data_IF_523006597655
#
_entry.id   IF_523006597655
#
_cell.length_a   1.000
_cell.length_b   1.000
_cell.length_c   1.000
_cell.angle_alpha   90.00
_cell.angle_beta   90.00
_cell.angle_gamma   90.00
#
_symmetry.space_group_name_H-M   'P 1'
#
loop_
_entity.id
_entity.type
_entity.pdbx_description
1 polymer ?
#
# COMPACT_ATOMS: atom_id res chain seq x y z
N UNK A 1 42.85 -11.60 21.80
CA UNK A 1 42.73 -12.39 22.70
C UNK A 1 41.78 -13.62 22.33
N UNK A 2 41.78 -15.13 22.09
CA UNK A 2 41.26 -15.82 21.38
C UNK A 2 41.82 -17.30 22.07
N UNK A 3 40.87 -17.19 22.94
CA UNK A 3 41.52 -18.67 23.94
C UNK A 3 40.77 -20.04 23.49
N UNK A 4 41.83 -20.74 22.99
CA UNK A 4 41.68 -22.51 22.22
C UNK A 4 41.41 -22.91 23.19
N UNK A 5 40.27 -24.15 22.71
CA UNK A 5 39.63 -24.50 23.83
C UNK A 5 40.20 -25.94 24.12
N UNK A 6 40.59 -26.66 25.70
CA UNK A 6 41.41 -27.80 25.66
C UNK A 6 41.50 -28.85 24.43
N UNK A 7 42.37 -29.42 23.87
CA UNK A 7 42.53 -30.94 23.70
C UNK A 7 42.10 -31.74 24.46
N UNK A 8 40.92 -31.96 24.76
CA UNK A 8 40.96 -33.47 25.87
C UNK A 8 41.35 -34.57 24.71
N UNK A 9 42.29 -35.16 24.94
CA UNK A 9 42.82 -36.19 24.57
C UNK A 9 42.00 -37.93 25.41
N UNK A 10 40.96 -38.17 24.90
CA UNK A 10 40.26 -39.52 25.95
C UNK A 10 40.77 -40.79 25.59
N UNK A 11 41.63 -40.85 27.00
CA UNK A 11 42.28 -42.29 26.84
C UNK A 11 41.10 -43.38 26.43
N UNK A 12 41.80 -43.97 25.90
CA UNK A 12 41.24 -45.27 25.01
C UNK A 12 41.08 -46.63 26.03
N UNK A 13 40.25 -46.39 26.81
CA UNK A 13 40.10 -47.78 27.39
C UNK A 13 40.08 -49.00 26.65
N UNK A 14 41.10 -50.06 27.05
CA UNK A 14 40.98 -51.24 26.69
C UNK A 14 40.08 -52.04 26.75
N UNK A 15 39.77 -52.64 25.66
CA UNK A 15 38.25 -54.05 25.16
C UNK A 15 37.27 -53.10 24.62
N UNK A 16 37.15 -51.97 24.13
CA UNK A 16 36.46 -51.91 23.18
C UNK A 16 36.33 -52.22 21.70
N UNK A 17 35.34 -53.03 21.23
CA UNK A 17 35.80 -53.19 19.29
C UNK A 17 35.67 -52.13 18.98
N UNK A 18 36.37 -52.15 17.90
CA UNK A 18 37.07 -50.80 16.81
C UNK A 18 35.27 -50.61 16.04
N UNK A 19 34.30 -51.24 16.31
CA UNK A 19 33.04 -50.86 15.62
C UNK A 19 32.31 -49.52 16.54
N UNK A 20 32.96 -49.59 17.81
CA UNK A 20 32.21 -48.65 18.66
C UNK A 20 31.87 -47.27 17.93
N UNK A 21 33.27 -46.68 17.50
CA UNK A 21 33.73 -45.20 17.00
C UNK A 21 32.99 -45.07 15.23
N UNK A 22 32.37 -45.94 14.83
CA UNK A 22 32.15 -45.94 13.61
C UNK A 22 30.74 -45.11 13.41
N UNK A 23 30.62 -44.29 12.80
CA UNK A 23 29.42 -43.17 12.65
C UNK A 23 28.43 -44.62 12.03
N UNK A 24 26.86 -44.10 12.49
CA UNK A 24 25.83 -44.85 11.67
C UNK A 24 25.85 -45.20 10.44
N UNK A 25 25.71 -45.86 9.51
CA UNK A 25 26.08 -46.11 8.25
C UNK A 25 23.94 -45.75 8.01
N UNK A 26 23.78 -44.99 7.17
CA UNK A 26 22.87 -44.34 6.41
C UNK A 26 22.94 -43.69 5.23
N UNK A 27 21.83 -43.82 4.14
CA UNK A 27 22.41 -43.18 3.07
C UNK A 27 22.27 -41.31 3.24
N UNK A 28 21.38 -40.91 4.37
CA UNK A 28 21.76 -39.40 4.50
C UNK A 28 22.94 -39.17 5.58
N UNK A 29 23.68 -40.09 6.43
CA UNK A 29 25.30 -39.79 6.96
C UNK A 29 26.18 -39.82 5.93
N UNK A 30 25.94 -40.21 4.75
CA UNK A 30 26.50 -41.26 4.13
C UNK A 30 26.61 -40.18 2.59
N UNK A 31 25.97 -38.97 2.49
CA UNK A 31 25.25 -38.34 1.36
C UNK A 31 25.03 -38.94 0.18
N UNK A 32 24.73 -40.52 0.43
CA UNK A 32 24.32 -41.10 -0.91
C UNK A 32 23.15 -41.44 -1.14
N UNK A 33 22.36 -40.43 -1.05
CA UNK A 33 20.96 -39.51 -1.15
C UNK A 33 21.13 -39.68 -2.82
N UNK A 34 19.57 -40.41 -3.56
CA UNK A 34 19.08 -40.27 -4.48
C UNK A 34 19.47 -39.14 -5.16
N UNK A 35 19.80 -38.26 -6.02
CA UNK A 35 20.16 -37.03 -6.92
C UNK A 35 20.03 -36.92 -8.09
N UNK A 36 19.17 -36.44 -8.73
CA UNK A 36 18.97 -35.80 -9.82
C UNK A 36 20.25 -34.60 -9.75
N UNK A 37 21.30 -34.79 -10.96
CA UNK A 37 21.97 -33.88 -11.20
C UNK A 37 21.98 -33.55 -12.93
N UNK A 38 20.90 -32.31 -13.16
CA UNK A 38 20.45 -32.36 -14.34
C UNK A 38 21.69 -31.38 -15.05
N UNK A 39 22.35 -32.12 -16.13
CA UNK A 39 24.05 -31.35 -16.49
C UNK A 39 23.04 -30.56 -17.84
N UNK A 40 22.99 -29.07 -17.74
CA UNK A 40 22.97 -28.04 -18.61
C UNK A 40 23.49 -28.30 -19.99
N UNK A 41 23.08 -29.02 -20.49
CA UNK A 41 23.95 -28.94 -22.23
C UNK A 41 23.42 -27.44 -23.28
N UNK A 42 24.25 -27.25 -24.16
CA UNK A 42 23.48 -26.77 -24.87
C UNK A 42 22.53 -26.64 -25.27
N UNK A 43 22.56 -27.98 -26.08
CA UNK A 43 21.22 -28.64 -26.73
C UNK A 43 19.74 -28.26 -26.13
N UNK A 44 20.24 -28.83 -25.06
CA UNK A 44 19.00 -28.61 -23.82
C UNK A 44 18.77 -27.44 -23.35
N UNK A 45 19.50 -26.37 -22.96
CA UNK A 45 19.23 -24.75 -23.18
C UNK A 45 18.53 -24.44 -24.19
N UNK A 46 19.34 -24.33 -26.01
CA UNK A 46 18.27 -24.22 -26.90
C UNK A 46 16.85 -24.40 -26.87
N UNK A 47 17.04 -25.74 -26.70
CA UNK A 47 15.53 -26.38 -26.63
C UNK A 47 14.30 -25.69 -25.61
N UNK A 48 14.75 -25.75 -24.35
CA UNK A 48 13.87 -24.81 -23.36
C UNK A 48 14.08 -23.29 -23.74
N UNK A 49 14.80 -22.47 -24.30
CA UNK A 49 14.56 -21.42 -24.69
C UNK A 49 13.66 -20.99 -25.81
N UNK A 50 13.86 -22.02 -26.85
CA UNK A 50 12.81 -22.09 -28.14
C UNK A 50 11.09 -22.02 -27.31
N UNK A 51 11.00 -23.10 -26.56
CA UNK A 51 10.00 -23.35 -25.95
C UNK A 51 9.43 -22.24 -25.45
N UNK A 52 10.14 -21.85 -24.22
CA UNK A 52 9.61 -19.94 -23.82
C UNK A 52 9.23 -19.24 -24.95
N UNK A 53 9.92 -19.37 -26.26
CA UNK A 53 10.13 -18.10 -26.53
C UNK A 53 8.69 -17.96 -27.15
N UNK A 54 8.33 -19.33 -28.12
CA UNK A 54 7.16 -19.32 -28.67
C UNK A 54 5.68 -19.72 -27.56
N UNK A 55 5.73 -19.60 -26.19
CA UNK A 55 4.39 -19.35 -25.33
C UNK A 55 4.62 -17.92 -25.26
N UNK A 56 5.73 -17.30 -25.08
CA UNK A 56 5.85 -15.59 -24.32
C UNK A 56 5.62 -14.79 -25.65
N UNK A 57 5.83 -14.72 -27.17
CA UNK A 57 5.54 -14.15 -28.33
C UNK A 57 3.98 -14.41 -28.23
N UNK A 58 3.28 -15.15 -28.18
CA UNK A 58 1.77 -15.27 -28.40
C UNK A 58 0.91 -14.42 -26.91
N UNK A 59 1.34 -14.71 -26.43
CA UNK A 59 0.85 -13.98 -25.23
C UNK A 59 1.59 -12.16 -24.59
N UNK A 60 2.68 -12.03 -24.99
CA UNK A 60 2.80 -10.43 -25.22
C UNK A 60 1.60 -10.10 -26.73
N UNK A 61 1.43 -10.32 -27.86
CA UNK A 61 1.30 -9.96 -28.74
C UNK A 61 -0.42 -9.69 -28.20
N UNK A 62 -1.24 -10.90 -27.78
CA UNK A 62 -2.64 -10.70 -26.90
C UNK A 62 -2.35 -9.77 -25.73
N UNK A 63 -1.10 -9.52 -24.83
CA UNK A 63 -1.38 -8.18 -24.15
C UNK A 63 -1.14 -7.30 -24.86
N UNK A 64 -0.45 -6.85 -25.11
CA UNK A 64 -0.51 -5.50 -26.20
C UNK A 64 -1.61 -5.36 -27.08
N UNK A 65 -2.36 -6.19 -27.81
CA UNK A 65 -3.83 -5.36 -28.25
C UNK A 65 -4.49 -4.85 -27.14
N UNK A 66 -4.38 -6.03 -26.09
CA UNK A 66 -5.42 -5.22 -24.70
C UNK A 66 -4.76 -4.21 -24.38
N UNK A 67 -4.12 -3.38 -24.35
CA UNK A 67 -2.46 -2.15 -23.28
C UNK A 67 -3.92 -0.83 -24.44
N UNK A 68 -4.58 -1.15 -25.20
CA UNK A 68 -5.72 0.38 -25.67
C UNK A 68 -6.40 0.89 -24.72
N UNK A 69 -5.91 0.95 -23.41
CA UNK A 69 -6.45 1.92 -22.46
C UNK A 69 -6.23 3.73 -22.86
N UNK A 70 -7.30 3.96 -22.62
CA UNK A 70 -7.55 5.93 -23.00
C UNK A 70 -7.20 6.23 -21.15
N UNK A 71 -5.97 7.19 -21.09
CA UNK A 71 -5.80 7.87 -19.77
C UNK A 71 -5.50 8.97 -20.03
N UNK A 72 -6.38 9.98 -19.21
CA UNK A 72 -6.50 11.77 -19.75
C UNK A 72 -5.55 12.24 -18.27
N UNK A 73 -4.45 12.20 -17.61
CA UNK A 73 -3.86 13.07 -16.77
C UNK A 73 -4.56 14.20 -16.52
N UNK A 74 -4.81 14.60 -15.63
CA UNK A 74 -5.02 16.39 -15.16
C UNK A 74 -4.17 16.63 -14.26
N UNK A 75 -3.17 17.68 -14.17
CA UNK A 75 -2.73 18.44 -13.18
C UNK A 75 -3.30 19.55 -13.15
N UNK A 76 -3.70 19.75 -11.60
CA UNK A 76 -4.19 21.11 -10.77
C UNK A 76 -3.51 21.80 -9.73
N UNK A 77 -2.66 20.83 -9.13
CA UNK A 77 -1.97 21.68 -8.04
C UNK A 77 -1.17 22.82 -7.82
N UNK A 78 -1.02 23.12 -9.51
CA UNK A 78 0.25 24.58 -9.62
C UNK A 78 -0.82 25.63 -10.14
N UNK A 79 -2.29 25.31 -10.72
CA UNK A 79 -3.32 26.08 -11.63
C UNK A 79 -4.23 26.63 -10.82
N UNK A 80 -4.79 25.53 -9.68
CA UNK A 80 -5.43 26.39 -8.63
C UNK A 80 -4.71 26.97 -7.20
N UNK A 81 -3.57 27.70 -7.33
CA UNK A 81 -3.02 28.33 -6.55
C UNK A 81 -3.20 30.06 -6.83
N UNK A 82 -3.54 30.50 -6.26
CA UNK A 82 -3.81 32.22 -6.37
C UNK A 82 -2.24 32.71 -7.17
N UNK A 83 -2.17 33.65 -8.22
CA UNK A 83 -0.91 34.09 -7.98
C UNK A 83 -0.01 34.71 -6.97
N UNK A 84 -0.67 35.45 -6.12
CA UNK A 84 -0.54 36.14 -5.38
C UNK A 84 0.08 34.43 -4.21
N UNK A 85 0.48 33.28 -4.25
CA UNK A 85 0.18 32.26 -3.15
C UNK A 85 1.08 31.37 -3.92
N UNK A 86 1.53 31.76 -5.11
CA UNK A 86 2.57 31.01 -5.83
C UNK A 86 4.06 30.14 -5.51
N UNK A 87 4.69 31.47 -4.46
CA UNK A 87 5.66 30.96 -3.90
C UNK A 87 5.27 30.37 -2.38
N UNK A 88 4.21 30.58 -1.93
CA UNK A 88 3.96 30.25 -0.60
C UNK A 88 2.22 29.29 -0.30
N UNK A 89 1.99 28.19 -0.89
CA UNK A 89 1.42 27.40 -1.66
C UNK A 89 0.84 26.72 0.25
N UNK A 90 1.45 27.10 0.98
CA UNK A 90 1.81 25.84 2.47
C UNK A 90 0.57 27.44 3.26
N UNK A 91 0.73 28.24 3.34
CA UNK A 91 0.09 29.67 4.35
C UNK A 91 -1.26 29.45 3.46
N UNK A 92 -1.74 29.80 1.86
CA UNK A 92 -3.03 29.39 1.04
C UNK A 92 -3.43 28.20 1.76
N UNK A 93 -2.83 27.10 2.13
CA UNK A 93 -4.13 25.74 1.90
C UNK A 93 -4.16 25.95 3.68
N UNK A 94 -3.33 26.55 4.75
CA UNK A 94 -3.83 26.91 5.99
C UNK A 94 -4.62 27.58 6.06
N UNK A 95 -4.61 28.17 5.36
CA UNK A 95 -6.04 29.62 5.32
C UNK A 95 -7.75 28.90 5.37
N UNK A 96 -8.09 29.08 6.37
CA UNK A 96 -9.48 28.47 6.60
C UNK A 96 -10.71 29.09 5.70
N UNK A 97 -10.59 30.79 5.77
CA UNK A 97 -11.29 31.59 5.26
C UNK A 97 -11.29 32.26 4.12
N UNK A 98 -10.30 31.39 3.08
CA UNK A 98 -10.10 31.58 1.49
C UNK A 98 -11.05 30.53 0.99
N UNK A 99 -11.97 31.17 -0.04
CA UNK A 99 -12.80 29.91 -0.93
C UNK A 99 -11.28 29.52 -1.70
N UNK A 100 -11.46 28.02 -1.45
CA UNK A 100 -10.64 27.18 -2.84
C UNK A 100 -11.36 26.72 -3.85
N UNK A 101 -12.08 26.93 -4.21
CA UNK A 101 -12.79 26.30 -5.06
C UNK A 101 -12.32 26.65 -6.67
N UNK A 102 -11.64 25.90 -7.19
CA UNK A 102 -11.14 25.74 -8.39
C UNK A 102 -11.34 25.28 -9.81
N UNK A 103 -11.85 25.79 -10.71
CA UNK A 103 -13.00 25.31 -11.77
C UNK A 103 -11.73 25.39 -13.28
N UNK A 104 -11.45 23.80 -13.90
CA UNK A 104 -10.87 24.09 -15.12
C UNK A 104 -11.37 22.88 -15.82
N UNK A 105 -10.73 23.51 -16.68
CA UNK A 105 -10.74 22.87 -18.33
C UNK A 105 -9.86 21.43 -18.88
N UNK A 106 -10.76 20.56 -18.85
CA UNK A 106 -10.30 19.56 -19.21
C UNK A 106 -10.32 19.38 -20.70
N UNK A 107 -9.45 18.96 -21.52
CA UNK A 107 -9.66 18.78 -23.06
C UNK A 107 -9.23 17.49 -23.36
N UNK A 108 -10.54 16.39 -23.35
CA UNK A 108 -10.34 14.98 -23.30
C UNK A 108 -10.35 14.75 -25.40
N UNK A 109 -9.58 13.82 -25.86
CA UNK A 109 -9.03 13.48 -27.14
C UNK A 109 -9.37 12.63 -27.61
N UNK A 110 -9.62 11.48 -27.13
CA UNK A 110 -9.96 10.36 -27.46
C UNK A 110 -11.23 9.72 -26.96
N UNK A 111 -12.45 9.26 -27.19
CA UNK A 111 -13.47 8.57 -26.56
C UNK A 111 -13.59 7.78 -25.53
N UNK A 112 -13.67 8.23 -24.22
CA UNK A 112 -13.40 6.93 -23.50
C UNK A 112 -15.03 6.14 -23.33
N UNK A 113 -14.25 5.04 -23.32
CA UNK A 113 -15.26 4.08 -23.20
C UNK A 113 -15.49 3.64 -21.85
N UNK A 114 -16.72 3.34 -21.44
CA UNK A 114 -17.36 2.44 -20.23
C UNK A 114 -16.98 1.32 -19.93
N UNK A 115 -16.40 1.00 -18.47
CA UNK A 115 -16.79 2.29 -17.29
C UNK A 115 -15.42 2.87 -17.16
N UNK A 116 -16.01 4.40 -17.04
CA UNK A 116 -14.79 5.17 -16.54
C UNK A 116 -14.44 5.49 -15.11
N UNK A 117 -13.17 5.53 -14.92
CA UNK A 117 -12.54 5.13 -13.48
C UNK A 117 -11.44 6.92 -13.29
N UNK A 118 -12.05 7.05 -12.18
CA UNK A 118 -11.25 8.93 -11.31
C UNK A 118 -10.25 8.16 -10.65
N UNK A 119 -9.15 8.33 -10.57
CA UNK A 119 -8.02 8.54 -10.02
C UNK A 119 -7.61 9.81 -9.20
N UNK A 120 -7.19 9.98 -8.13
CA UNK A 120 -6.35 11.15 -7.49
C UNK A 120 -5.07 10.82 -7.80
N UNK A 121 -3.88 11.01 -8.27
CA UNK A 121 -2.47 10.87 -8.12
C UNK A 121 -1.64 11.81 -7.14
N UNK A 122 -1.38 11.50 -6.22
CA UNK A 122 -0.01 12.14 -5.56
C UNK A 122 1.41 12.23 -5.51
N UNK A 123 2.05 12.99 -6.14
CA UNK A 123 3.34 13.34 -5.67
C UNK A 123 4.20 13.49 -5.06
N UNK A 124 5.42 13.00 -4.64
CA UNK A 124 6.11 13.04 -3.25
C UNK A 124 5.53 12.68 -2.00
N UNK A 125 4.62 11.91 -1.80
CA UNK A 125 4.02 11.44 -0.96
C UNK A 125 4.31 9.83 -0.74
N UNK A 126 5.30 9.68 0.39
CA UNK A 126 5.98 8.85 1.07
C UNK A 126 5.12 7.87 1.93
N UNK A 127 3.78 6.85 1.60
CA UNK A 127 3.34 6.03 2.19
C UNK A 127 4.00 5.10 2.52
N UNK A 128 5.22 4.37 1.91
CA UNK A 128 5.76 3.36 1.91
C UNK A 128 6.52 3.56 3.63
N UNK A 129 7.07 4.78 4.02
CA UNK A 129 7.63 4.91 4.82
C UNK A 129 7.41 4.01 6.18
N UNK A 130 8.08 3.44 6.78
CA UNK A 130 8.07 2.39 7.97
C UNK A 130 7.63 2.91 9.52
N UNK A 131 7.85 3.77 9.44
CA UNK A 131 6.56 4.32 10.78
C UNK A 131 5.43 4.58 10.59
N UNK A 132 5.36 5.22 8.82
CA UNK A 132 4.03 6.10 8.49
C UNK A 132 2.76 4.59 8.00
N UNK A 133 3.80 3.26 7.26
CA UNK A 133 3.04 2.11 7.38
C UNK A 133 2.56 1.08 8.58
N UNK A 134 3.60 1.30 9.59
CA UNK A 134 3.21 0.57 11.10
C UNK A 134 2.38 1.51 12.20
N UNK A 135 1.90 2.98 11.78
CA UNK A 135 0.98 4.05 12.49
C UNK A 135 -0.61 4.08 12.14
N UNK A 136 -1.42 2.57 12.37
CA UNK A 136 -2.22 2.50 12.29
C UNK A 136 -2.38 0.94 13.37
N UNK A 137 -3.87 0.89 13.79
CA UNK A 137 -4.59 -1.13 14.25
C UNK A 137 -5.32 -1.77 13.68
N UNK A 138 -5.33 -2.35 13.00
CA UNK A 138 -5.79 -3.48 12.31
C UNK A 138 -7.31 -4.18 13.13
N UNK A 139 -6.71 -4.02 14.48
CA UNK A 139 -7.82 -4.89 14.82
C UNK A 139 -9.27 -3.78 15.72
N UNK A 140 -8.37 -2.33 15.69
CA UNK A 140 -9.80 -0.85 15.27
C UNK A 140 -10.02 -1.01 14.60
N UNK A 141 -9.47 -0.82 13.46
CA UNK A 141 -10.14 -0.77 12.03
C UNK A 141 -11.54 -2.19 11.50
N UNK A 142 -11.09 -3.24 12.00
CA UNK A 142 -11.93 -4.60 11.76
C UNK A 142 -13.09 -4.46 12.43
N UNK A 143 -13.21 -4.11 14.04
CA UNK A 143 -13.84 -4.58 14.84
C UNK A 143 -14.62 -3.12 16.08
N UNK A 144 -15.37 -2.72 16.23
CA UNK A 144 -16.05 -1.68 17.31
C UNK A 144 -15.77 -2.22 18.52
N UNK A 145 -15.37 -3.24 18.99
CA UNK A 145 -15.18 -3.95 20.35
C UNK A 145 -13.42 -3.55 20.19
N UNK A 146 -12.72 -3.36 19.46
CA UNK A 146 -11.48 -2.74 19.97
C UNK A 146 -10.95 -1.46 19.78
N UNK A 147 -11.79 -0.30 19.53
CA UNK A 147 -11.91 0.91 19.13
C UNK A 147 -10.86 1.34 20.69
N UNK A 148 -10.40 1.11 21.26
CA UNK A 148 -9.55 1.02 22.25
C UNK A 148 -8.48 0.81 22.17
N UNK A 149 -7.55 -0.39 20.82
CA UNK A 149 -6.62 -0.88 20.81
C UNK A 149 -5.91 0.31 19.85
N UNK A 150 -5.07 0.95 20.19
CA UNK A 150 -4.23 2.16 19.37
C UNK A 150 -2.63 2.00 19.62
N UNK A 151 -2.32 0.86 20.09
CA UNK A 151 -0.83 0.80 20.54
C UNK A 151 0.09 0.97 19.83
N UNK A 152 -0.28 0.77 18.01
CA UNK A 152 0.79 1.23 17.20
C UNK A 152 0.62 2.01 16.43
N UNK A 153 -0.62 3.39 16.89
CA UNK A 153 -0.56 4.44 16.23
C UNK A 153 0.09 5.50 16.38
N UNK A 154 0.55 5.81 17.35
CA UNK A 154 1.53 6.95 17.64
C UNK A 154 1.91 7.19 16.44
N UNK A 155 2.34 8.78 15.88
CA UNK A 155 1.57 9.74 17.39
C UNK A 155 0.00 10.24 17.38
N UNK A 156 -0.82 9.84 16.14
CA UNK A 156 -1.98 10.11 16.36
C UNK A 156 -3.04 9.36 17.23
N UNK A 157 -2.93 8.61 18.20
CA UNK A 157 -3.44 7.38 19.18
C UNK A 157 -3.85 7.80 19.87
N UNK A 158 -4.06 9.06 20.64
CA UNK A 158 -5.21 10.17 21.67
C UNK A 158 -5.06 11.42 21.34
N UNK A 159 -6.64 12.02 21.96
CA UNK A 159 -6.48 13.09 21.92
C UNK A 159 -5.76 13.74 23.11
N UNK A 160 -5.69 15.02 22.46
CA UNK A 160 -4.89 15.70 23.59
C UNK A 160 -5.29 15.56 25.11
N UNK A 161 -4.29 16.08 26.29
CA UNK A 161 -4.79 15.82 27.12
C UNK A 161 -6.02 16.50 28.16
N UNK A 162 -6.22 18.01 27.68
CA UNK A 162 -7.32 18.55 27.95
C UNK A 162 -8.39 18.32 27.07
N UNK A 163 -8.40 17.48 26.47
CA UNK A 163 -9.87 16.80 26.22
C UNK A 163 -9.99 15.16 26.82
N UNK A 164 -9.39 15.07 27.70
CA UNK A 164 -9.23 13.93 28.35
C UNK A 164 -8.95 12.54 27.63
N UNK A 165 -8.10 12.61 27.00
CA UNK A 165 -7.13 11.63 26.63
C UNK A 165 -7.64 10.15 26.21
N UNK A 166 -8.91 10.50 25.32
CA UNK A 166 -9.74 9.62 24.40
C UNK A 166 -8.93 9.15 23.19
N UNK A 167 -9.10 7.57 22.97
CA UNK A 167 -8.49 7.04 21.89
C UNK A 167 -9.31 7.58 20.85
N UNK A 168 -8.67 7.79 19.53
CA UNK A 168 -9.17 8.34 18.43
C UNK A 168 -9.35 7.03 17.80
N UNK A 169 -10.21 7.32 16.91
CA UNK A 169 -11.18 6.05 16.07
C UNK A 169 -11.66 6.97 14.82
N UNK A 170 -10.73 6.48 13.74
CA UNK A 170 -9.38 5.14 13.44
C UNK A 170 -8.65 5.79 14.15
N UNK A 171 -7.25 5.41 14.54
CA UNK A 171 -6.26 6.01 15.09
C UNK A 171 -5.10 6.26 13.57
N UNK A 172 -4.21 6.46 14.15
CA UNK A 172 -2.50 6.67 13.35
C UNK A 172 -2.46 7.97 11.76
N UNK A 173 -1.27 7.83 12.13
CA UNK A 173 -1.01 8.87 10.55
C UNK A 173 -1.74 8.30 9.50
N UNK A 174 -1.71 7.34 9.05
CA UNK A 174 -2.67 6.73 7.71
C UNK A 174 -3.72 7.16 7.55
N UNK A 175 -4.94 7.26 8.53
CA UNK A 175 -6.05 7.75 8.77
C UNK A 175 -5.91 9.77 8.88
N UNK A 176 -4.83 10.24 10.12
CA UNK A 176 -4.79 11.05 9.42
C UNK A 176 -4.42 12.20 8.89
N UNK A 177 -3.81 11.79 7.13
CA UNK A 177 -3.26 12.18 6.05
C UNK A 177 -4.20 11.69 4.85
N UNK A 178 -5.32 11.25 5.44
CA UNK A 178 -6.56 11.08 4.10
C UNK A 178 -6.57 12.05 3.14
N UNK A 179 -6.79 12.06 2.19
CA UNK A 179 -6.90 12.83 1.34
C UNK A 179 -8.17 13.72 1.25
N UNK A 180 -8.36 15.13 1.29
CA UNK A 180 -9.35 15.76 1.23
C UNK A 180 -10.13 16.74 0.17
N UNK A 181 -9.85 16.03 -1.24
CA UNK A 181 -9.91 17.37 -1.83
C UNK A 181 -11.46 16.76 -2.21
N UNK A 182 -12.08 17.59 -2.85
CA UNK A 182 -13.58 17.28 -3.89
C UNK A 182 -13.83 17.68 -4.99
N UNK A 183 -14.38 16.56 -5.79
CA UNK A 183 -14.23 17.22 -7.10
C UNK A 183 -15.72 17.26 -7.92
N UNK A 184 -15.75 17.74 -8.98
CA UNK A 184 -17.52 17.84 -9.49
C UNK A 184 -16.92 17.54 -11.00
N UNK A 185 -17.83 16.86 -11.99
CA UNK A 185 -17.27 16.35 -12.99
C UNK A 185 -18.32 17.30 -14.13
N UNK A 186 -18.74 18.21 -14.79
CA UNK A 186 -19.36 18.57 -15.86
C UNK A 186 -19.04 19.13 -17.22
N UNK A 187 -20.15 18.31 -18.13
CA UNK A 187 -19.65 18.56 -19.55
C UNK A 187 -20.46 18.84 -20.55
N UNK A 188 -20.23 19.85 -20.79
CA UNK A 188 -21.42 20.68 -21.55
C UNK A 188 -22.58 21.34 -20.89
N UNK A 189 -22.34 22.14 -19.96
CA UNK A 189 -22.79 22.21 -18.61
C UNK A 189 -24.40 21.33 -18.00
N UNK A 190 -23.66 19.84 -18.60
CA UNK A 190 -24.29 18.87 -17.81
C UNK A 190 -23.59 18.39 -16.77
N UNK A 191 -24.00 18.06 -14.92
CA UNK A 191 -23.71 17.24 -14.51
C UNK A 191 -23.13 16.09 -14.92
N UNK A 192 -22.16 15.68 -14.91
CA UNK A 192 -22.04 14.27 -14.97
C UNK A 192 -22.15 13.12 -13.55
N UNK A 193 -23.22 12.53 -13.16
CA UNK A 193 -23.06 11.61 -12.02
C UNK A 193 -22.30 10.98 -11.60
N UNK A 194 -21.43 10.88 -10.50
CA UNK A 194 -19.83 10.43 -10.09
C UNK A 194 -20.34 9.62 -9.14
N UNK A 195 -20.29 7.98 -9.48
CA UNK A 195 -20.35 6.83 -8.75
C UNK A 195 -19.25 7.25 -7.48
N UNK A 196 -19.58 7.55 -6.44
CA UNK A 196 -18.46 7.03 -4.92
C UNK A 196 -18.58 5.95 -4.15
N UNK A 197 -19.94 5.30 -4.31
CA UNK A 197 -20.03 3.86 -3.16
C UNK A 197 -19.06 2.42 -4.20
N UNK A 198 -18.94 1.93 -3.81
CA UNK A 198 -18.54 0.32 -4.37
C UNK A 198 -17.36 0.38 -5.24
N UNK A 199 -16.37 1.59 -4.42
CA UNK A 199 -15.03 1.27 -4.89
C UNK A 199 -13.49 0.76 -4.94
N UNK A 200 -14.32 0.53 -3.25
CA UNK A 200 -13.03 -0.87 -1.99
C UNK A 200 -13.88 -1.75 -2.70
N UNK A 201 -12.61 -2.94 -2.15
CA UNK A 201 -12.53 -4.21 -2.33
C UNK A 201 -13.67 -4.95 -1.70
N UNK A 202 -14.93 -5.98 -1.57
CA UNK A 202 -15.65 -6.21 -1.04
C UNK A 202 -15.30 -6.94 0.02
N UNK A 203 -13.92 -7.48 -0.04
CA UNK A 203 -13.39 -7.67 1.33
C UNK A 203 -12.82 -6.85 2.68
N UNK A 204 -13.27 -5.22 1.81
CA UNK A 204 -12.71 -4.30 2.61
C UNK A 204 -13.83 -3.36 3.14
N UNK A 205 -14.76 -3.52 2.72
CA UNK A 205 -16.26 -3.22 3.52
C UNK A 205 -16.48 -3.57 4.46
N UNK A 206 -16.23 -4.46 5.21
CA UNK A 206 -16.96 -5.47 5.53
C UNK A 206 -16.67 -5.24 7.78
N UNK A 207 -15.86 -4.25 7.88
CA UNK A 207 -16.05 -3.91 9.36
C UNK A 207 -16.93 -2.37 9.27
N UNK A 208 -17.50 -2.14 10.63
CA UNK A 208 -18.24 -1.27 10.95
C UNK A 208 -18.32 0.08 11.77
N UNK A 209 -16.39 0.46 11.77
CA UNK A 209 -16.40 1.41 12.31
C UNK A 209 -16.71 2.78 12.31
N UNK A 210 -17.38 3.48 13.27
CA UNK A 210 -17.66 4.57 13.24
C UNK A 210 -16.68 5.38 13.64
N UNK A 211 -16.13 6.81 12.54
CA UNK A 211 -15.14 7.51 13.37
C UNK A 211 -15.66 8.27 14.87
N UNK A 212 -14.50 8.63 15.54
CA UNK A 212 -14.88 8.65 16.97
C UNK A 212 -13.87 9.66 17.26
N UNK A 213 -13.43 11.11 18.25
CA UNK A 213 -12.88 11.89 18.55
C UNK A 213 -11.58 11.89 17.75
N UNK A 214 -11.94 12.10 16.35
CA UNK A 214 -10.81 12.23 15.17
C UNK A 214 -10.65 14.00 14.98
N UNK A 215 -9.45 14.41 14.67
CA UNK A 215 -9.16 15.69 14.57
C UNK A 215 -9.60 16.58 15.59
N UNK A 216 -10.07 16.02 16.75
CA UNK A 216 -10.91 16.58 18.00
C UNK A 216 -9.48 17.70 18.50
N UNK A 217 -8.60 17.62 18.53
CA UNK A 217 -7.33 18.71 18.92
C UNK A 217 -7.05 19.78 18.04
N UNK A 218 -6.16 20.24 18.20
CA UNK A 218 -5.63 21.82 17.18
C UNK A 218 -4.74 21.34 15.83
N UNK A 219 -4.40 20.20 15.75
CA UNK A 219 -3.51 19.68 14.34
C UNK A 219 -4.74 19.24 14.03
N UNK A 220 -4.94 19.32 12.48
CA UNK A 220 -5.65 19.02 11.32
C UNK A 220 -4.96 18.69 10.66
N UNK A 221 -4.98 17.02 9.80
CA UNK A 221 -4.62 16.50 9.06
C UNK A 221 -5.29 16.11 8.03
N UNK A 222 -5.08 16.38 6.90
CA UNK A 222 -5.89 15.69 5.76
C UNK A 222 -7.94 16.12 6.22
N UNK A 223 -8.10 14.91 5.88
CA UNK A 223 -10.13 14.72 5.58
C UNK A 223 -10.65 14.73 7.19
N UNK A 224 -12.05 15.74 7.44
CA UNK A 224 -12.38 15.19 8.30
C UNK A 224 -13.22 13.94 7.95
N UNK A 225 -13.65 13.05 8.94
CA UNK A 225 -14.10 12.19 9.23
C UNK A 225 -15.54 12.78 9.61
N UNK A 226 -17.10 11.89 8.64
CA UNK A 226 -18.62 12.11 9.29
C UNK A 226 -18.78 11.20 10.14
N UNK A 227 -18.87 11.62 11.24
CA UNK A 227 -19.59 10.40 11.94
C UNK A 227 -20.19 9.41 11.92
N UNK A 228 -21.26 9.66 11.19
CA UNK A 228 -22.50 9.27 10.50
C UNK A 228 -22.00 7.98 9.33
N UNK A 229 -20.87 7.89 8.75
CA UNK A 229 -20.43 7.37 8.00
C UNK A 229 -19.04 6.24 8.11
N UNK A 230 -18.94 4.84 7.71
CA UNK A 230 -18.33 4.07 8.27
C UNK A 230 -16.68 4.70 7.19
N UNK A 231 -16.03 4.20 8.25
CA UNK A 231 -14.56 4.77 7.85
C UNK A 231 -14.09 3.68 6.78
N UNK A 232 -14.17 2.51 6.51
CA UNK A 232 -13.73 1.55 5.33
C UNK A 232 -13.79 1.87 4.11
N UNK A 233 -14.22 2.78 3.82
CA UNK A 233 -14.04 3.37 2.03
C UNK A 233 -12.75 3.68 1.65
N UNK A 234 -11.74 4.21 2.74
CA UNK A 234 -10.39 4.59 1.93
C UNK A 234 -8.68 4.47 2.59
N UNK A 235 -9.10 3.22 2.96
CA UNK A 235 -8.01 2.75 2.86
C UNK A 235 -6.40 1.68 2.28
N UNK A 236 -7.62 1.29 1.35
CA UNK A 236 -6.67 0.13 0.15
C UNK A 236 -6.51 0.86 -1.13
N UNK A 237 -6.00 1.17 -2.07
CA UNK A 237 -5.60 1.29 -3.27
C UNK A 237 -4.13 1.54 -3.22
N UNK A 238 -3.18 0.44 -3.12
CA UNK A 238 -2.11 0.93 -3.52
C UNK A 238 -1.43 0.20 -5.34
N UNK A 239 -1.45 0.86 -5.90
CA UNK A 239 -0.16 0.56 -6.81
C UNK A 239 0.79 1.92 -6.78
N UNK A 240 2.02 0.88 -6.40
CA UNK A 240 3.15 1.64 -6.35
C UNK A 240 3.83 1.92 -7.58
N UNK A 241 3.94 2.72 -8.08
CA UNK A 241 4.51 3.44 -9.67
C UNK A 241 5.68 4.43 -9.47
N UNK A 242 6.22 4.18 -9.00
CA UNK A 242 7.91 5.40 -9.11
C UNK A 242 7.38 6.71 -8.53
N UNK A 243 6.80 6.56 -7.03
CA UNK A 243 6.84 8.08 -6.37
C UNK A 243 5.58 8.33 -6.68
N UNK A 244 4.61 7.74 -7.68
CA UNK A 244 3.25 8.62 -7.45
C UNK A 244 2.35 7.52 -6.80
N UNK A 245 1.27 7.86 -6.49
CA UNK A 245 0.53 6.82 -5.42
C UNK A 245 -0.75 7.13 -6.76
N UNK A 246 -1.69 6.07 -7.38
CA UNK A 246 -2.97 6.59 -7.85
C UNK A 246 -4.54 5.51 -6.80
N UNK A 247 -5.09 6.27 -6.64
CA UNK A 247 -6.11 6.00 -5.97
C UNK A 247 -7.00 5.97 -6.81
N UNK A 248 -8.34 4.81 -6.80
CA UNK A 248 -9.97 5.47 -7.27
C UNK A 248 -10.45 5.93 -6.44
N UNK A 249 -11.16 7.17 -7.35
CA UNK A 249 -12.01 7.90 -6.18
C UNK A 249 -13.31 7.92 -6.53
N UNK A 250 -13.99 7.40 -7.91
CA UNK A 250 -15.21 6.46 -8.39
C UNK A 250 -15.14 6.00 -9.93
N UNK A 251 -16.12 5.46 -10.33
CA UNK A 251 -16.90 4.93 -11.16
C UNK A 251 -17.92 6.09 -12.09
N UNK A 252 -17.34 6.10 -13.34
CA UNK A 252 -18.84 7.09 -14.18
C UNK A 252 -19.39 6.37 -14.91
#
# INVERSE_FOLDING_TARGET
>A
MSVEPPSNSVAVAEGRSKNAMKPKYSRFSQQELHAWQPILTPSWAISIFTVIELIFIPVGLASYLVMQVVEVPFRYDDECLPPDHKNDAVAYIKDFGSNKTCTMKLTVKNELKAPVYVYYQLKNFYQNHRRYVKSRDDRQLRSKASENDVGTCSPEDYTPNDMGHKPIVPCGLIAWSLFNDTYKLSSNNKDLMINKKNIAWTSDQKGNLGPKNFQAGGLIGGARLNQSLPFLVFEYLYTKSENNILFLLSKC
#
